data_IF_064057212413
#
_entry.id   IF_064057212413
#
_cell.length_a   1.000
_cell.length_b   1.000
_cell.length_c   1.000
_cell.angle_alpha   90.00
_cell.angle_beta   90.00
_cell.angle_gamma   90.00
#
_symmetry.space_group_name_H-M   'P 1'
#
loop_
_entity.id
_entity.type
_entity.pdbx_description
1 polymer ?
#
# COMPACT_ATOMS: atom_id res chain seq x y z
N UNK A 1 -6.97 1.46 19.84
CA UNK A 1 -5.55 0.19 19.60
C UNK A 1 -6.24 -0.34 18.86
N UNK A 2 -7.65 -0.97 18.99
CA UNK A 2 -7.96 -2.55 18.60
C UNK A 2 -8.37 -2.85 17.24
N UNK A 3 -8.90 -1.08 16.53
CA UNK A 3 -9.26 -1.15 14.96
C UNK A 3 -8.08 -0.73 14.19
N UNK A 4 -6.50 -0.78 14.66
CA UNK A 4 -5.58 -0.83 14.06
C UNK A 4 -5.24 -1.63 13.94
N UNK A 5 -4.88 -2.42 15.04
CA UNK A 5 -4.67 -3.85 15.05
C UNK A 5 -5.01 -4.90 14.33
N UNK A 6 -7.00 -4.83 14.26
CA UNK A 6 -7.56 -5.78 13.79
C UNK A 6 -7.48 -5.21 12.13
N UNK A 7 -7.40 -4.19 11.94
CA UNK A 7 -7.69 -3.57 10.01
C UNK A 7 -6.23 -3.93 9.74
N UNK A 8 -4.96 -3.57 10.22
CA UNK A 8 -3.38 -4.25 9.88
C UNK A 8 -3.59 -5.76 9.96
N UNK A 9 -4.23 -6.69 10.29
CA UNK A 9 -3.62 -7.93 10.35
C UNK A 9 -4.19 -8.16 8.90
N UNK A 10 -4.70 -8.06 7.88
CA UNK A 10 -5.25 -7.85 6.56
C UNK A 10 -4.88 -7.00 5.76
N UNK A 11 -4.73 -7.62 4.20
CA UNK A 11 -4.19 -6.88 3.18
C UNK A 11 -2.61 -6.54 3.13
N UNK A 12 -2.41 -4.97 2.76
CA UNK A 12 -1.18 -4.71 2.31
C UNK A 12 -1.30 -3.08 2.15
N UNK A 13 -0.25 -2.04 1.81
CA UNK A 13 -0.03 -0.81 1.24
C UNK A 13 0.55 -0.92 -0.05
N UNK A 14 0.89 -0.04 -1.14
CA UNK A 14 0.87 -0.17 -2.47
C UNK A 14 2.39 1.33 -2.84
N UNK A 15 2.91 0.91 -2.96
CA UNK A 15 4.30 1.80 -3.18
C UNK A 15 5.55 1.21 -4.13
N UNK A 16 5.10 0.41 -5.22
CA UNK A 16 6.22 -0.62 -6.00
C UNK A 16 6.63 0.89 -6.79
N UNK A 17 6.94 1.82 -6.60
CA UNK A 17 7.58 3.34 -7.63
C UNK A 17 7.45 4.28 -7.33
N UNK A 18 7.92 5.17 -7.87
CA UNK A 18 8.00 6.18 -7.87
C UNK A 18 6.45 7.20 -7.90
N UNK A 19 6.14 7.64 -6.84
CA UNK A 19 4.73 8.28 -6.58
C UNK A 19 4.17 9.56 -7.66
N UNK A 20 5.59 9.97 -8.54
CA UNK A 20 4.90 10.89 -9.41
C UNK A 20 4.50 10.52 -10.72
N UNK A 21 4.47 9.21 -10.54
CA UNK A 21 4.24 8.38 -11.94
C UNK A 21 2.47 8.56 -12.18
N UNK A 22 1.65 8.81 -10.28
CA UNK A 22 0.44 8.01 -10.22
C UNK A 22 0.23 10.08 -11.11
N UNK A 23 -1.21 9.58 -11.88
CA UNK A 23 -2.13 10.79 -12.40
C UNK A 23 -3.14 11.44 -11.49
N UNK A 24 -3.89 12.50 -12.13
CA UNK A 24 -4.76 13.39 -11.38
C UNK A 24 -5.77 12.25 -10.56
N UNK A 25 -6.53 12.70 -9.53
CA UNK A 25 -7.42 12.04 -8.89
C UNK A 25 -8.70 12.04 -9.88
N UNK A 26 -9.76 11.56 -9.17
CA UNK A 26 -10.91 11.22 -9.86
C UNK A 26 -11.44 12.23 -10.58
N UNK A 27 -11.94 13.37 -9.91
CA UNK A 27 -12.61 14.17 -9.88
C UNK A 27 -11.66 15.50 -11.01
N UNK A 28 -10.49 15.60 -11.39
CA UNK A 28 -9.57 16.08 -12.22
C UNK A 28 -9.23 14.79 -13.38
N UNK A 29 -9.68 13.89 -13.14
CA UNK A 29 -9.13 12.68 -14.62
C UNK A 29 -9.97 13.27 -15.66
N UNK A 30 -9.47 13.06 -17.00
CA UNK A 30 -10.23 12.98 -17.97
C UNK A 30 -11.15 11.98 -18.14
N UNK A 31 -11.91 12.68 -19.12
CA UNK A 31 -13.14 12.14 -19.25
C UNK A 31 -13.63 10.60 -19.73
N UNK A 32 -12.35 9.98 -20.24
CA UNK A 32 -12.19 8.64 -21.06
C UNK A 32 -12.01 8.14 -19.58
N UNK A 33 -11.23 8.30 -18.97
CA UNK A 33 -11.28 7.45 -17.32
C UNK A 33 -12.18 6.51 -16.90
N UNK A 34 -13.58 7.35 -16.93
CA UNK A 34 -14.87 7.16 -16.71
C UNK A 34 -15.06 6.88 -15.55
N UNK A 35 -14.70 7.71 -14.67
CA UNK A 35 -14.48 8.36 -13.26
C UNK A 35 -13.50 7.72 -12.25
N UNK A 36 -12.93 6.85 -12.95
CA UNK A 36 -11.76 6.97 -11.96
C UNK A 36 -10.33 8.03 -12.51
N UNK A 37 -9.44 7.43 -11.34
CA UNK A 37 -8.37 8.27 -10.94
C UNK A 37 -7.15 7.87 -10.77
N UNK A 38 -6.20 8.59 -10.61
CA UNK A 38 -4.84 7.88 -9.72
C UNK A 38 -4.24 6.66 -10.93
N UNK A 39 -4.47 6.62 -12.19
CA UNK A 39 -4.30 6.25 -13.11
C UNK A 39 -2.44 6.03 -13.45
N UNK A 40 -2.12 5.13 -12.88
CA UNK A 40 -0.49 5.10 -12.65
C UNK A 40 0.00 4.56 -14.12
N UNK A 41 1.42 5.62 -14.63
CA UNK A 41 2.35 5.02 -15.41
C UNK A 41 3.44 3.85 -15.60
N UNK A 42 3.40 3.68 -13.85
CA UNK A 42 4.61 2.84 -13.51
C UNK A 42 4.47 1.36 -14.09
N UNK A 43 4.98 0.87 -14.52
CA UNK A 43 4.66 -0.44 -14.91
C UNK A 43 3.76 -1.06 -15.86
N UNK A 44 2.84 -1.98 -15.52
CA UNK A 44 1.26 -1.89 -15.54
C UNK A 44 0.59 -0.96 -14.76
N UNK A 45 0.86 -0.60 -13.91
CA UNK A 45 -0.11 0.39 -13.19
C UNK A 45 -0.78 0.05 -12.48
N UNK A 46 -0.89 -1.29 -12.18
CA UNK A 46 -2.07 -2.30 -11.45
C UNK A 46 -1.41 -3.36 -11.09
N UNK A 47 -2.00 -4.00 -9.77
CA UNK A 47 -1.40 -5.61 -9.95
C UNK A 47 -0.42 -5.44 -8.56
N UNK A 48 0.87 -6.13 -9.24
CA UNK A 48 2.08 -5.64 -9.16
C UNK A 48 2.68 -4.54 -8.99
N UNK A 49 2.37 -3.56 -9.92
CA UNK A 49 3.18 -2.22 -9.93
C UNK A 49 2.46 -1.22 -9.29
N UNK A 50 1.11 -1.51 -8.29
CA UNK A 50 0.16 -0.55 -7.93
C UNK A 50 1.19 0.23 -7.00
N UNK A 51 0.43 1.47 -6.90
CA UNK A 51 0.81 2.59 -6.13
C UNK A 51 -0.45 3.01 -5.36
N UNK A 52 -0.49 3.45 -4.17
CA UNK A 52 -1.80 4.20 -3.53
C UNK A 52 -1.46 5.05 -3.01
N UNK A 53 -0.41 4.54 -1.25
CA UNK A 53 -0.23 5.75 -0.39
C UNK A 53 1.32 5.59 -0.74
N UNK A 54 2.45 5.12 -1.67
CA UNK A 54 3.88 5.12 -1.42
C UNK A 54 4.15 3.97 -0.88
N UNK A 55 3.73 3.59 0.27
CA UNK A 55 4.69 2.57 1.35
C UNK A 55 4.38 1.28 1.07
N UNK A 56 5.34 0.17 1.33
CA UNK A 56 5.09 -1.04 0.72
C UNK A 56 5.57 -2.12 1.78
N UNK A 57 4.36 -1.95 2.62
CA UNK A 57 4.49 -3.30 4.06
C UNK A 57 3.36 -3.92 3.21
N UNK A 58 3.87 -5.46 4.08
CA UNK A 58 2.46 -6.53 4.17
C UNK A 58 2.81 -7.05 5.79
N UNK A 59 1.87 -6.23 6.85
CA UNK A 59 1.82 -6.80 8.03
C UNK A 59 1.97 -8.33 8.85
N UNK A 60 1.44 -8.95 8.14
CA UNK A 60 0.78 -10.62 8.34
C UNK A 60 1.50 -11.15 6.94
N UNK A 61 2.11 -12.58 7.80
CA UNK A 61 2.66 -13.87 6.96
C UNK A 61 1.19 -14.43 5.91
N UNK A 62 0.36 -13.90 6.80
CA UNK A 62 -1.08 -14.61 6.49
C UNK A 62 -2.56 -13.47 5.85
N UNK A 63 -2.02 -12.35 5.26
CA UNK A 63 -2.96 -11.63 4.69
C UNK A 63 -4.66 -11.41 4.04
N UNK A 64 -4.90 -12.77 4.13
CA UNK A 64 -6.19 -12.99 3.74
C UNK A 64 -6.65 -13.95 4.62
N UNK A 65 -5.93 -13.99 5.90
CA UNK A 65 -6.54 -14.82 7.02
C UNK A 65 -6.46 -14.07 8.49
N UNK A 66 -7.94 -14.08 9.52
CA UNK A 66 -7.74 -13.89 10.72
C UNK A 66 -6.72 -14.12 11.21
N UNK A 67 -5.88 -13.87 12.25
CA UNK A 67 -4.86 -14.39 13.53
C UNK A 67 -4.63 -13.77 14.41
N UNK A 68 -3.50 -13.67 15.00
CA UNK A 68 -2.30 -12.45 16.11
C UNK A 68 -1.70 -12.38 15.45
N UNK A 69 -1.30 -12.34 13.85
CA UNK A 69 0.32 -12.36 13.11
C UNK A 69 0.99 -10.85 13.70
N UNK A 70 -0.46 -9.99 13.45
CA UNK A 70 0.27 -8.54 13.43
C UNK A 70 1.20 -8.08 14.94
N UNK A 71 0.40 -8.71 15.86
CA UNK A 71 0.78 -8.64 17.57
C UNK A 71 1.93 -8.93 17.51
N UNK A 72 1.83 -10.35 16.79
CA UNK A 72 3.36 -11.44 17.15
C UNK A 72 4.69 -10.75 16.56
N UNK A 73 4.37 -10.84 15.27
CA UNK A 73 5.29 -9.76 14.13
C UNK A 73 5.78 -8.14 15.48
N UNK A 74 4.92 -7.77 15.42
CA UNK A 74 5.51 -6.65 15.99
C UNK A 74 6.47 -6.22 17.28
N UNK A 75 5.68 -7.13 18.18
CA UNK A 75 6.62 -7.23 19.57
C UNK A 75 7.68 -8.67 19.49
N UNK A 76 7.87 -9.63 18.35
CA UNK A 76 8.39 -11.07 18.36
C UNK A 76 9.93 -10.30 17.39
N UNK A 77 9.86 -8.73 17.05
CA UNK A 77 10.89 -8.23 16.30
C UNK A 77 11.03 -6.83 16.77
N UNK A 78 12.99 -6.72 16.53
CA UNK A 78 13.54 -5.25 16.80
C UNK A 78 13.06 -4.31 15.02
N UNK A 79 12.80 -3.41 15.45
CA UNK A 79 12.44 -2.30 14.22
C UNK A 79 13.75 -1.44 13.68
N UNK A 80 13.85 -1.08 12.77
CA UNK A 80 14.70 -0.12 11.87
C UNK A 80 14.08 1.04 10.98
N UNK A 81 14.26 2.10 10.49
CA UNK A 81 13.93 2.25 10.18
C UNK A 81 14.70 2.25 8.54
N UNK A 82 13.63 2.53 7.61
CA UNK A 82 13.66 2.16 5.95
C UNK A 82 13.25 3.08 5.22
N UNK A 83 13.01 2.99 3.93
CA UNK A 83 12.71 3.61 2.46
C UNK A 83 12.02 2.82 2.15
N UNK A 84 10.91 2.82 1.58
CA UNK A 84 10.07 2.32 0.31
C UNK A 84 10.10 2.40 -0.97
N UNK A 85 10.34 2.12 -2.28
CA UNK A 85 10.59 1.90 -3.40
C UNK A 85 10.24 3.36 -4.06
N UNK A 86 9.10 3.94 -3.12
CA UNK A 86 8.64 5.23 -3.68
C UNK A 86 9.53 6.41 -2.64
N UNK A 87 10.44 6.15 -1.78
CA UNK A 87 10.98 7.35 -0.87
C UNK A 87 10.37 7.19 0.33
N UNK A 88 9.03 6.89 0.97
CA UNK A 88 8.23 6.83 1.80
C UNK A 88 9.02 6.29 3.26
N UNK A 89 8.51 6.67 4.81
CA UNK A 89 9.13 6.32 5.92
C UNK A 89 8.12 5.06 5.73
#
# INVERSE_FOLDING_TARGET
AALIVGGHTFGKTHGAGPADLVGPEPEAAPLEQMGLGWKSSYGTGTGKDAITTGIEVVWTNTPTKWDNSFLEILYGYEWELTKSPAGAW
#
